data_IF_653613598225
#
_entry.id   IF_653613598225
#
_cell.length_a   1.000
_cell.length_b   1.000
_cell.length_c   1.000
_cell.angle_alpha   90.00
_cell.angle_beta   90.00
_cell.angle_gamma   90.00
#
_symmetry.space_group_name_H-M   'P 1'
#
loop_
_entity.id
_entity.type
_entity.pdbx_description
1 polymer ?
#
# COMPACT_ATOMS: atom_id res chain seq x y z
N UNK A 1 -28.07 -16.69 26.06
CA UNK A 1 -27.81 -15.69 25.37
C UNK A 1 -27.05 -15.57 24.19
N UNK A 2 -27.66 -15.96 22.98
CA UNK A 2 -26.76 -15.95 21.50
C UNK A 2 -26.30 -14.70 21.25
N UNK A 3 -25.08 -14.25 21.21
CA UNK A 3 -25.05 -12.95 20.45
C UNK A 3 -24.66 -13.45 18.53
N UNK A 4 -25.57 -14.03 18.09
CA UNK A 4 -25.22 -13.80 16.51
C UNK A 4 -24.51 -12.36 16.52
N UNK A 5 -23.21 -12.83 15.40
CA UNK A 5 -22.72 -11.63 15.22
C UNK A 5 -22.93 -10.72 13.96
N UNK A 6 -22.96 -9.53 14.49
CA UNK A 6 -23.91 -8.35 13.76
C UNK A 6 -23.09 -8.40 12.02
N UNK A 7 -24.13 -8.73 10.84
CA UNK A 7 -23.69 -8.88 9.53
C UNK A 7 -23.18 -7.57 9.41
N UNK A 8 -21.95 -7.54 8.85
CA UNK A 8 -21.21 -6.68 7.69
C UNK A 8 -22.30 -6.24 7.18
N UNK A 9 -23.39 -5.45 7.08
CA UNK A 9 -23.49 -5.13 6.08
C UNK A 9 -23.37 -3.57 5.18
N UNK A 10 -22.13 -3.07 4.73
CA UNK A 10 -21.76 -2.16 4.03
C UNK A 10 -21.42 -2.13 2.53
N UNK A 11 -22.63 -1.87 1.90
CA UNK A 11 -22.96 -1.91 0.39
C UNK A 11 -21.57 -1.59 -0.48
N UNK A 12 -21.21 -1.87 -1.51
CA UNK A 12 -19.87 -1.59 -2.27
C UNK A 12 -20.53 -0.69 -2.76
N UNK A 13 -19.05 0.58 -3.35
CA UNK A 13 -19.35 1.73 -3.80
C UNK A 13 -18.30 1.72 -5.35
N UNK A 14 -19.56 1.75 -6.36
CA UNK A 14 -18.59 2.65 -7.87
C UNK A 14 -17.83 3.33 -7.50
N UNK A 15 -16.81 3.38 -8.69
CA UNK A 15 -15.48 4.56 -8.39
C UNK A 15 -16.64 6.04 -8.58
N UNK A 16 -17.51 6.47 -9.20
CA UNK A 16 -18.79 6.87 -9.58
C UNK A 16 -18.87 7.77 -8.19
N UNK A 17 -19.65 6.55 -7.63
CA UNK A 17 -20.52 6.86 -6.10
C UNK A 17 -19.14 7.45 -4.97
N UNK A 18 -17.58 6.13 -5.32
CA UNK A 18 -16.90 6.87 -4.58
C UNK A 18 -16.42 8.48 -4.57
N UNK A 19 -15.85 8.69 -6.09
CA UNK A 19 -15.32 10.43 -6.09
C UNK A 19 -16.65 11.00 -5.96
N UNK A 20 -18.09 10.95 -5.94
CA UNK A 20 -18.86 11.78 -5.16
C UNK A 20 -19.36 11.77 -3.87
N UNK A 21 -18.47 11.05 -3.15
CA UNK A 21 -18.25 10.93 -1.70
C UNK A 21 -17.06 11.48 -1.40
N UNK A 22 -16.18 11.32 -2.15
CA UNK A 22 -15.18 12.48 -1.68
C UNK A 22 -15.08 13.80 -2.16
N UNK A 23 -15.76 14.28 -3.04
CA UNK A 23 -16.47 15.65 -3.82
C UNK A 23 -17.44 16.39 -2.31
N UNK A 24 -18.21 15.65 -1.67
CA UNK A 24 -18.72 15.76 -0.23
C UNK A 24 -18.45 15.78 0.67
N UNK A 25 -16.64 15.55 0.43
CA UNK A 25 -15.55 15.54 1.78
C UNK A 25 -14.97 16.73 1.64
N UNK A 26 -15.18 17.78 0.19
CA UNK A 26 -14.07 18.90 0.48
C UNK A 26 -13.13 18.32 -0.82
N UNK A 27 -13.24 17.37 -1.71
CA UNK A 27 -11.99 17.22 -2.24
C UNK A 27 -12.38 17.88 -3.50
N UNK A 28 -11.53 18.77 -4.44
CA UNK A 28 -11.67 19.27 -5.44
C UNK A 28 -11.08 18.38 -6.81
N UNK A 29 -11.83 17.95 -7.91
CA UNK A 29 -11.63 17.42 -8.88
C UNK A 29 -11.87 18.12 -10.42
N UNK A 30 -11.68 19.42 -9.83
CA UNK A 30 -12.29 20.36 -11.44
C UNK A 30 -10.91 19.70 -12.65
N UNK A 31 -11.52 19.44 -13.69
CA UNK A 31 -10.81 19.03 -14.67
C UNK A 31 -10.20 17.91 -14.14
N UNK A 32 -10.24 17.61 -13.35
CA UNK A 32 -9.38 16.04 -13.05
C UNK A 32 -10.83 14.35 -12.88
N UNK A 33 -11.90 14.73 -13.07
CA UNK A 33 -12.80 13.58 -13.33
C UNK A 33 -12.11 12.51 -13.81
N UNK A 34 -11.81 12.67 -15.07
CA UNK A 34 -12.17 10.97 -15.64
C UNK A 34 -10.31 10.40 -14.94
N UNK A 35 -9.43 11.14 -14.91
CA UNK A 35 -8.12 11.22 -13.61
C UNK A 35 -8.15 10.17 -12.77
N UNK A 36 -9.62 10.54 -11.80
CA UNK A 36 -10.16 10.30 -10.75
C UNK A 36 -10.34 8.85 -10.37
N UNK A 37 -11.25 9.14 -11.42
CA UNK A 37 -12.56 7.39 -11.65
C UNK A 37 -11.45 6.44 -12.25
N UNK A 38 -10.12 6.87 -13.30
CA UNK A 38 -9.75 5.52 -13.62
C UNK A 38 -8.60 5.05 -12.17
N UNK A 39 -8.15 6.27 -11.59
CA UNK A 39 -7.36 5.72 -10.20
C UNK A 39 -8.07 5.27 -9.54
N UNK A 40 -9.11 5.53 -9.03
CA UNK A 40 -10.03 4.69 -7.81
C UNK A 40 -10.67 3.46 -8.86
N UNK A 41 -10.75 3.53 -9.80
CA UNK A 41 -11.14 1.87 -10.67
C UNK A 41 -9.60 0.87 -10.71
N UNK A 42 -8.49 1.56 -10.91
CA UNK A 42 -7.29 0.86 -11.02
C UNK A 42 -6.28 1.12 -10.05
N UNK A 43 -6.13 1.62 -8.86
CA UNK A 43 -5.68 1.64 -8.10
C UNK A 43 -6.11 1.40 -6.89
N UNK A 44 -7.64 1.60 -6.83
CA UNK A 44 -8.59 1.44 -5.81
C UNK A 44 -8.07 2.36 -4.69
N UNK A 45 -10.15 2.42 -3.89
CA UNK A 45 -10.03 3.75 -3.13
C UNK A 45 -9.32 3.26 -1.70
N UNK A 46 -9.81 2.18 -1.33
CA UNK A 46 -8.72 1.56 -0.29
C UNK A 46 -7.13 2.11 -0.44
N UNK A 47 -6.60 1.83 -1.32
CA UNK A 47 -5.24 2.14 -1.34
C UNK A 47 -5.00 3.54 -1.36
N UNK A 48 -5.91 4.77 -2.02
CA UNK A 48 -5.50 6.00 -2.49
C UNK A 48 -5.78 6.37 -0.39
N UNK A 49 -7.05 5.92 0.27
CA UNK A 49 -7.30 6.16 1.14
C UNK A 49 -6.13 6.47 2.54
N UNK A 50 -5.23 5.72 2.25
CA UNK A 50 -4.12 6.38 3.03
C UNK A 50 -3.36 7.79 2.90
N UNK A 51 -3.28 7.81 1.85
CA UNK A 51 -2.68 9.01 1.07
C UNK A 51 -3.88 9.92 1.41
N UNK A 52 -4.99 9.93 1.49
CA UNK A 52 -6.23 10.73 1.82
C UNK A 52 -5.75 11.64 2.93
N UNK A 53 -5.59 10.55 4.27
CA UNK A 53 -5.32 10.79 6.00
C UNK A 53 -4.63 11.70 6.20
N UNK A 54 -2.97 12.32 5.60
CA UNK A 54 -2.46 13.53 5.88
C UNK A 54 -3.02 14.84 5.14
N UNK A 55 -4.50 14.96 4.36
CA UNK A 55 -4.86 15.86 3.56
C UNK A 55 -6.27 16.29 3.98
N UNK A 56 -6.51 15.34 5.08
CA UNK A 56 -8.02 15.32 5.81
C UNK A 56 -7.74 15.84 7.24
N UNK A 57 -8.40 16.68 8.06
CA UNK A 57 -8.46 16.76 9.35
C UNK A 57 -9.05 15.51 9.90
N UNK A 58 -9.03 16.05 11.22
CA UNK A 58 -9.96 14.73 12.30
C UNK A 58 -11.16 14.22 12.23
N UNK A 59 -12.12 15.06 11.17
CA UNK A 59 -13.24 14.61 10.79
C UNK A 59 -13.40 14.20 9.74
N UNK A 60 -11.90 13.63 8.84
CA UNK A 60 -12.20 13.04 7.36
C UNK A 60 -12.46 14.11 6.22
N UNK A 61 -12.34 15.01 6.85
CA UNK A 61 -12.69 16.31 5.32
C UNK A 61 -11.70 16.67 4.89
N UNK A 62 -11.24 17.03 3.61
CA UNK A 62 -10.49 17.38 3.12
C UNK A 62 -10.01 19.28 3.41
N UNK A 63 -9.05 19.56 3.53
CA UNK A 63 -7.97 20.93 3.41
C UNK A 63 -8.70 21.31 2.44
N UNK A 64 -8.82 22.85 2.57
CA UNK A 64 -9.19 23.92 1.27
C UNK A 64 -8.30 23.51 0.72
N UNK A 65 -8.97 23.63 -0.86
CA UNK A 65 -7.62 23.54 -1.93
C UNK A 65 -7.10 22.36 -2.36
N UNK A 66 -7.37 21.41 -1.90
CA UNK A 66 -6.77 19.81 -1.64
C UNK A 66 -7.34 19.29 -3.24
N UNK A 67 -6.31 18.93 -4.15
CA UNK A 67 -7.48 18.64 -5.37
C UNK A 67 -7.03 16.99 -5.27
N UNK A 68 -7.06 15.95 -6.37
CA UNK A 68 -7.14 14.90 -6.63
C UNK A 68 -5.56 14.64 -7.18
N UNK A 69 -4.86 15.60 -7.99
CA UNK A 69 -3.40 15.21 -8.03
C UNK A 69 -2.89 15.12 -6.73
N UNK A 70 -2.83 15.92 -5.91
CA UNK A 70 -2.31 15.88 -4.60
C UNK A 70 -2.22 14.47 -3.99
N UNK A 71 -3.25 13.59 -3.84
CA UNK A 71 -3.56 12.52 -3.68
C UNK A 71 -2.14 11.45 -4.48
N UNK A 72 -2.43 11.55 -5.77
CA UNK A 72 -1.71 11.11 -6.79
C UNK A 72 0.04 11.20 -6.67
N UNK A 73 -0.10 12.67 -6.54
CA UNK A 73 1.42 12.81 -5.84
C UNK A 73 2.08 12.12 -4.93
N UNK A 74 1.52 11.88 -3.71
CA UNK A 74 1.52 11.09 -2.63
C UNK A 74 1.64 9.56 -2.55
N UNK A 75 1.15 9.09 -3.58
CA UNK A 75 0.79 7.44 -4.20
C UNK A 75 2.13 7.51 -4.75
N UNK A 76 2.22 8.24 -6.04
CA UNK A 76 3.59 7.89 -6.97
C UNK A 76 4.80 7.97 -6.17
N UNK A 77 4.77 8.88 -5.32
CA UNK A 77 6.56 8.82 -4.61
C UNK A 77 6.25 7.53 -4.02
N UNK A 78 5.67 7.76 -2.54
CA UNK A 78 5.80 6.26 -2.08
C UNK A 78 6.04 4.93 -3.23
N UNK A 79 5.36 4.81 -3.46
CA UNK A 79 5.68 3.65 -5.28
C UNK A 79 6.64 4.15 -5.94
N UNK A 80 7.25 4.76 -5.99
CA UNK A 80 8.63 5.54 -6.44
C UNK A 80 9.93 4.49 -5.16
N UNK A 81 9.32 5.39 -3.55
CA UNK A 81 10.06 5.21 -2.78
C UNK A 81 10.17 3.24 -2.50
N UNK A 82 9.51 2.37 -2.48
CA UNK A 82 8.63 0.97 -2.60
C UNK A 82 9.91 0.30 -3.43
N UNK A 83 9.68 1.09 -4.46
CA UNK A 83 10.88 0.32 -5.83
C UNK A 83 12.47 0.25 -5.39
N UNK A 84 12.56 1.43 -5.40
CA UNK A 84 13.95 1.52 -4.66
C UNK A 84 14.29 1.19 -3.55
N UNK A 85 13.35 0.59 -2.25
CA UNK A 85 13.78 -0.08 -1.66
C UNK A 85 13.59 -1.72 -1.47
N UNK A 86 12.92 -1.69 -2.45
CA UNK A 86 12.96 -3.59 -3.04
C UNK A 86 14.59 -3.79 -3.46
N UNK A 87 14.61 -2.55 -4.54
CA UNK A 87 16.15 -3.06 -4.79
C UNK A 87 17.32 -3.11 -4.06
N UNK A 88 16.84 -2.32 -2.87
CA UNK A 88 18.23 -2.25 -1.72
C UNK A 88 17.85 -3.80 -0.48
N UNK A 89 16.68 -3.95 -0.83
CA UNK A 89 16.47 -5.23 0.10
C UNK A 89 16.80 -6.53 -0.82
N UNK A 90 17.03 -6.71 -1.99
CA UNK A 90 17.02 -7.74 -3.12
C UNK A 90 18.46 -8.53 -2.49
N UNK A 91 19.64 -6.93 -2.97
CA UNK A 91 20.94 -7.22 -2.89
C UNK A 91 21.62 -7.54 -1.06
N UNK A 92 20.36 -7.05 -0.57
CA UNK A 92 20.86 -7.43 1.13
C UNK A 92 20.90 -8.79 1.36
N UNK A 93 19.32 -8.96 0.54
CA UNK A 93 18.78 -10.92 0.79
C UNK A 93 20.25 -11.62 0.21
N UNK A 94 20.52 -12.02 -0.73
CA UNK A 94 21.17 -12.07 -1.35
C UNK A 94 22.41 -12.15 -0.73
N UNK A 95 23.07 -11.18 -0.77
CA UNK A 95 24.40 -10.98 0.22
C UNK A 95 24.69 -11.78 1.95
N UNK A 96 23.13 -11.59 2.44
CA UNK A 96 23.04 -12.45 3.54
C UNK A 96 23.32 -13.94 3.40
N UNK A 97 22.09 -14.39 2.39
CA UNK A 97 22.18 -15.82 1.94
C UNK A 97 23.21 -16.29 1.37
N UNK A 98 24.41 -15.53 0.86
CA UNK A 98 25.55 -16.57 0.53
C UNK A 98 26.32 -16.02 1.68
N UNK A 99 26.19 -15.04 2.34
CA UNK A 99 27.07 -15.06 4.26
C UNK A 99 26.82 -16.74 5.22
N UNK A 100 25.46 -17.10 5.00
CA UNK A 100 25.73 -17.88 5.45
C UNK A 100 25.69 -19.23 4.56
N UNK A 101 25.84 -19.57 4.11
CA UNK A 101 26.25 -20.45 2.92
C UNK A 101 27.58 -20.69 3.23
N UNK A 102 28.00 -19.55 2.71
CA UNK A 102 30.09 -19.94 2.85
C UNK A 102 30.45 -19.79 4.00
N UNK A 103 29.54 -18.94 5.24
CA UNK A 103 29.68 -19.36 6.76
C UNK A 103 29.83 -21.06 6.75
N UNK A 104 28.66 -21.95 7.09
CA UNK A 104 28.02 -23.14 7.10
C UNK A 104 28.74 -24.20 6.29
N UNK A 105 29.06 -23.65 5.21
CA UNK A 105 29.66 -24.67 3.88
C UNK A 105 31.41 -25.33 4.42
N UNK A 106 32.10 -24.24 4.75
CA UNK A 106 32.77 -24.43 5.22
C UNK A 106 33.29 -24.57 7.30
N UNK A 107 32.48 -24.57 7.76
CA UNK A 107 32.41 -25.20 8.88
C UNK A 107 32.24 -26.44 9.23
N UNK A 108 33.15 -26.35 10.16
CA UNK A 108 33.81 -28.43 10.26
C UNK A 108 32.02 -29.11 10.82
N UNK A 109 31.17 -28.92 11.75
CA UNK A 109 30.40 -29.60 12.21
C UNK A 109 28.81 -29.19 11.57
N UNK A 110 29.07 -28.51 10.27
CA UNK A 110 27.80 -28.32 9.47
C UNK A 110 28.48 -29.13 8.13
N UNK A 111 29.30 -28.63 7.80
CA UNK A 111 29.52 -28.83 6.28
C UNK A 111 28.51 -28.77 5.07
N UNK A 112 29.47 -28.46 3.79
CA UNK A 112 28.42 -28.09 2.54
C UNK A 112 26.92 -28.14 2.02
N UNK A 113 26.26 -29.68 2.74
CA UNK A 113 25.18 -30.40 2.57
C UNK A 113 24.22 -29.80 4.07
N UNK A 114 24.88 -28.43 4.85
CA UNK A 114 24.32 -28.37 5.95
C UNK A 114 22.55 -28.32 6.10
N UNK A 115 22.18 -27.59 5.10
CA UNK A 115 20.56 -27.52 4.77
C UNK A 115 19.71 -28.69 4.51
N UNK A 116 20.37 -29.85 4.33
CA UNK A 116 19.82 -30.85 4.32
C UNK A 116 19.42 -31.53 5.71
N UNK A 117 20.38 -31.40 6.47
CA UNK A 117 19.86 -32.14 8.01
C UNK A 117 18.59 -31.28 8.80
N UNK A 118 17.56 -32.09 8.22
CA UNK A 118 16.39 -32.38 8.66
C UNK A 118 16.71 -32.80 10.35
N UNK A 119 15.77 -32.45 11.58
CA UNK A 119 16.06 -32.89 12.33
C UNK A 119 15.13 -34.18 12.34
#
# INVERSE_FOLDING_TARGET
>A
MSHLPALFDKPAKTPHALLRHLRKKGLDTQGQTEIALRALQFIGHYRLLIYMRPLQNSAKQFHPSVKFDDILALYDFDRKLRLLCLDGIDRIEVAFRSAIANTLANHRACGPHFYLRRR
#
